data_IF_167779211715
#
_entry.id   IF_167779211715
#
_cell.length_a   1.000
_cell.length_b   1.000
_cell.length_c   1.000
_cell.angle_alpha   90.00
_cell.angle_beta   90.00
_cell.angle_gamma   90.00
#
_symmetry.space_group_name_H-M   'P 1'
#
loop_
_entity.id
_entity.type
_entity.pdbx_description
1 polymer ?
#
# COMPACT_ATOMS: atom_id res chain seq x y z
N UNK A 1 4.01 -3.42 -13.65
CA UNK A 1 3.66 -3.85 -11.85
C UNK A 1 2.48 -2.77 -11.48
N UNK A 2 1.93 -1.65 -12.02
CA UNK A 2 1.55 -0.25 -11.26
C UNK A 2 0.03 -1.08 -11.63
N UNK A 3 -0.20 -1.81 -12.95
CA UNK A 3 -1.81 -2.57 -13.01
C UNK A 3 -1.98 -3.50 -11.83
N UNK A 4 -0.76 -4.44 -11.58
CA UNK A 4 -1.05 -5.06 -10.76
C UNK A 4 -1.34 -4.17 -9.18
N UNK A 5 -0.61 -3.76 -9.18
CA UNK A 5 -0.99 -2.72 -7.23
C UNK A 5 -2.13 -2.09 -7.30
N UNK A 6 -2.68 -2.08 -8.37
CA UNK A 6 -4.07 -1.40 -8.70
C UNK A 6 -5.01 -2.03 -8.52
N UNK A 7 -5.23 -3.29 -9.09
CA UNK A 7 -6.03 -4.50 -9.04
C UNK A 7 -5.74 -5.10 -7.47
N UNK A 8 -4.86 -5.03 -6.34
CA UNK A 8 -5.10 -5.02 -5.24
C UNK A 8 -6.22 -4.52 -4.32
N UNK A 9 -6.55 -3.54 -5.09
CA UNK A 9 -7.59 -2.49 -4.39
C UNK A 9 -7.38 -1.61 -3.54
N UNK A 10 -5.71 -1.63 -3.35
CA UNK A 10 -5.32 -0.86 -2.08
C UNK A 10 -4.75 -1.79 -0.62
N UNK A 11 -5.26 -3.27 -0.93
CA UNK A 11 -5.03 -4.20 0.07
C UNK A 11 -3.72 -4.00 0.52
N UNK A 12 -2.56 -3.70 -0.42
CA UNK A 12 -0.77 -4.09 -0.33
C UNK A 12 -0.85 -2.82 1.20
N UNK A 13 -1.66 -2.11 1.54
CA UNK A 13 -1.34 -0.88 2.48
C UNK A 13 -2.08 -1.09 3.90
N UNK A 14 -2.82 -2.91 4.35
CA UNK A 14 -3.38 -2.77 5.04
C UNK A 14 -2.03 -2.69 6.36
N UNK A 15 -1.35 -3.67 5.74
CA UNK A 15 -0.19 -3.46 6.77
C UNK A 15 0.32 -1.88 7.66
N UNK A 16 0.46 -1.15 6.68
CA UNK A 16 0.67 0.47 7.04
C UNK A 16 -0.26 0.89 8.10
N UNK A 17 -1.44 0.43 7.38
CA UNK A 17 -2.49 1.46 8.05
C UNK A 17 -2.59 1.02 9.61
N UNK A 18 -2.40 -0.57 9.94
CA UNK A 18 -2.09 -1.35 11.26
C UNK A 18 -1.26 -0.43 12.06
N UNK A 19 -0.03 -0.38 11.72
CA UNK A 19 1.16 -0.14 12.07
C UNK A 19 0.91 1.43 12.70
N UNK A 20 -0.11 2.48 12.02
CA UNK A 20 -0.14 3.75 12.04
C UNK A 20 -1.25 3.54 13.13
N UNK A 21 -2.48 2.70 13.20
CA UNK A 21 -2.91 2.87 14.19
C UNK A 21 -2.84 2.37 15.78
N UNK A 22 -1.97 1.84 15.52
CA UNK A 22 -1.22 0.98 16.80
C UNK A 22 -0.52 2.20 17.53
N UNK A 23 0.31 2.72 16.61
CA UNK A 23 1.07 4.14 17.08
C UNK A 23 0.38 5.19 17.13
N UNK A 24 -1.17 5.14 17.13
CA UNK A 24 -2.02 6.20 17.56
C UNK A 24 -2.41 5.69 19.14
N UNK A 25 -2.49 4.77 19.87
CA UNK A 25 -2.52 4.14 20.71
C UNK A 25 -3.60 2.71 20.79
N UNK A 26 -3.69 2.33 19.55
CA UNK A 26 -4.73 0.86 19.69
C UNK A 26 -3.96 0.03 20.11
N UNK A 27 -4.81 -0.67 20.73
CA UNK A 27 -4.11 -2.30 21.29
C UNK A 27 -3.71 -2.60 19.57
N UNK A 28 -2.98 -3.79 19.63
CA UNK A 28 -2.94 -4.36 18.08
C UNK A 28 -4.23 -5.58 17.71
N UNK A 29 -4.83 -6.19 18.82
CA UNK A 29 -5.70 -6.68 18.29
C UNK A 29 -6.93 -5.54 18.21
N UNK A 30 -7.50 -4.66 18.13
CA UNK A 30 -8.21 -3.50 18.04
C UNK A 30 -7.56 -3.29 16.75
N UNK A 31 -6.81 -2.67 16.45
CA UNK A 31 -6.21 -2.59 15.12
C UNK A 31 -6.13 -3.56 14.02
N UNK A 32 -5.92 -4.12 14.58
CA UNK A 32 -6.18 -5.88 13.49
C UNK A 32 -7.43 -6.23 13.27
N UNK A 33 -8.57 -6.50 14.11
CA UNK A 33 -10.08 -6.29 13.94
C UNK A 33 -10.35 -5.01 12.81
N UNK A 34 -9.88 -4.16 13.47
CA UNK A 34 -10.23 -2.74 12.01
C UNK A 34 -9.97 -2.80 11.09
N UNK A 35 -8.82 -3.12 10.75
CA UNK A 35 -7.99 -3.18 9.55
C UNK A 35 -8.54 -4.55 8.89
N UNK A 36 -8.69 -5.80 9.14
CA UNK A 36 -9.15 -6.93 8.62
C UNK A 36 -10.91 -6.50 8.49
N UNK A 37 -11.51 -6.64 9.28
CA UNK A 37 -12.52 -5.84 8.78
C UNK A 37 -13.32 -5.09 7.37
N UNK A 38 -12.24 -4.21 7.19
CA UNK A 38 -12.19 -3.72 6.00
C UNK A 38 -11.74 -4.45 4.65
N UNK A 39 -10.22 -5.12 5.00
CA UNK A 39 -9.62 -5.85 4.14
C UNK A 39 -10.68 -7.23 3.75
N UNK A 40 -11.29 -7.63 4.58
CA UNK A 40 -12.06 -8.96 3.45
C UNK A 40 -13.21 -8.29 3.12
N UNK A 41 -14.09 -7.00 3.38
CA UNK A 41 -15.14 -6.17 2.50
C UNK A 41 -14.18 -5.81 1.36
N UNK A 42 -13.07 -5.36 1.35
CA UNK A 42 -12.59 -4.94 0.05
C UNK A 42 -12.39 -6.44 -1.17
N UNK A 43 -12.13 -7.53 -0.08
CA UNK A 43 -11.85 -8.70 -1.01
C UNK A 43 -13.07 -8.82 -1.48
N UNK A 44 -14.08 -9.50 -0.70
CA UNK A 44 -15.44 -10.16 -0.79
C UNK A 44 -16.47 -9.53 -1.89
N UNK A 45 -16.11 -8.03 -1.32
CA UNK A 45 -17.14 -6.89 -2.52
C UNK A 45 -16.73 -6.87 -3.48
N UNK A 46 -15.22 -6.81 -3.64
CA UNK A 46 -14.36 -6.38 -4.66
C UNK A 46 -14.36 -4.40 -4.53
N UNK A 47 -14.59 -3.85 -3.12
CA UNK A 47 -14.90 -2.56 -2.83
C UNK A 47 -12.91 -1.95 -2.83
N UNK A 48 -13.13 -0.95 -2.99
CA UNK A 48 -11.73 -0.21 -2.83
C UNK A 48 -11.55 0.05 -1.72
N UNK A 49 -10.25 -0.21 -0.67
CA UNK A 49 -9.89 -0.66 0.73
C UNK A 49 -9.80 0.74 1.11
N UNK A 50 -9.03 1.59 -0.05
CA UNK A 50 -9.14 2.97 0.76
C UNK A 50 -10.34 3.86 0.97
N UNK A 51 -11.02 3.10 0.20
CA UNK A 51 -12.54 4.43 0.47
C UNK A 51 -13.41 4.23 1.37
N UNK A 52 -12.88 2.80 2.00
CA UNK A 52 -13.64 1.78 2.89
C UNK A 52 -12.98 2.25 4.07
N UNK A 53 -11.23 2.68 4.65
CA UNK A 53 -10.76 3.20 5.37
C UNK A 53 -11.43 4.41 5.37
N UNK A 54 -11.12 5.22 4.84
CA UNK A 54 -11.33 6.57 4.31
C UNK A 54 -12.81 7.14 5.27
N UNK A 55 -13.76 5.93 4.60
CA UNK A 55 -15.32 6.48 4.92
C UNK A 55 -15.60 5.79 6.64
N UNK A 56 -14.59 5.08 7.18
CA UNK A 56 -14.91 4.64 8.30
C UNK A 56 -14.56 5.75 9.59
N UNK A 57 -15.84 5.93 10.65
CA UNK A 57 -15.53 7.44 11.61
C UNK A 57 -14.45 6.63 12.62
N UNK A 58 -14.52 5.26 12.82
CA UNK A 58 -13.49 5.44 13.86
C UNK A 58 -12.01 5.07 13.82
N UNK A 59 -11.95 4.90 12.29
CA UNK A 59 -10.21 5.04 11.87
C UNK A 59 -10.50 6.79 11.61
N UNK A 60 -11.26 7.69 11.29
CA UNK A 60 -11.09 8.85 11.32
C UNK A 60 -11.34 9.80 12.94
N UNK A 61 -11.79 8.95 13.86
CA UNK A 61 -11.04 9.61 14.95
C UNK A 61 -10.14 9.48 15.04
N UNK A 62 -9.00 8.68 14.94
CA UNK A 62 -7.64 8.31 14.89
C UNK A 62 -6.67 8.45 14.27
N UNK A 63 -6.98 8.89 12.86
CA UNK A 63 -5.95 9.27 11.88
C UNK A 63 -6.80 10.60 11.21
N UNK A 64 -6.30 11.98 11.42
CA UNK A 64 -6.64 13.02 9.80
C UNK A 64 -6.78 12.53 8.73
N UNK A 65 -7.47 12.87 7.76
CA UNK A 65 -7.34 12.68 6.52
C UNK A 65 -5.94 12.56 5.50
N UNK A 66 -5.25 13.11 5.91
CA UNK A 66 -4.25 13.89 5.14
C UNK A 66 -3.39 12.35 5.59
N UNK A 67 -3.10 11.88 6.78
CA UNK A 67 -2.48 10.41 7.35
C UNK A 67 -2.99 9.54 7.11
N UNK A 68 -4.50 9.27 6.45
CA UNK A 68 -4.55 8.35 5.28
C UNK A 68 -4.88 8.59 4.13
N UNK A 69 -4.51 9.70 3.87
CA UNK A 69 -3.77 9.76 2.38
C UNK A 69 -2.28 9.33 1.94
N UNK A 70 -1.46 9.58 2.79
CA UNK A 70 0.08 9.30 3.56
C UNK A 70 -0.07 7.63 3.55
N UNK A 71 -0.56 7.31 4.03
CA UNK A 71 -0.30 5.68 4.25
C UNK A 71 -0.99 4.87 2.89
N UNK A 72 -1.57 5.28 2.00
CA UNK A 72 -1.97 4.91 0.57
C UNK A 72 -1.16 5.65 0.36
N UNK A 73 -0.08 6.29 -0.05
CA UNK A 73 1.09 6.63 -0.74
C UNK A 73 2.12 5.69 -1.26
N UNK A 74 2.02 5.30 -2.97
CA UNK A 74 2.84 4.27 -3.14
C UNK A 74 4.24 4.43 -3.05
N UNK A 75 4.83 5.77 -3.33
CA UNK A 75 5.73 6.18 -2.96
C UNK A 75 6.39 5.93 -1.74
N UNK A 76 5.77 5.20 -0.53
CA UNK A 76 5.86 4.85 0.51
C UNK A 76 6.27 3.54 0.97
N UNK A 77 5.48 2.87 0.44
CA UNK A 77 5.05 1.24 0.15
C UNK A 77 6.21 0.82 -0.37
N UNK A 78 7.10 1.05 -1.76
CA UNK A 78 8.11 0.68 -2.79
C UNK A 78 9.08 1.38 -2.32
N UNK A 79 9.80 2.15 -0.87
CA UNK A 79 10.81 2.61 -0.93
C UNK A 79 11.94 1.46 -0.88
N UNK A 80 12.12 0.40 -0.42
CA UNK A 80 12.64 -0.79 -0.18
C UNK A 80 12.74 -1.47 -1.11
N UNK A 81 11.91 -1.90 -1.83
CA UNK A 81 11.79 -2.76 -2.76
C UNK A 81 12.86 -2.91 -4.17
N UNK A 82 12.87 -1.37 -4.70
CA UNK A 82 14.31 -1.20 -5.04
C UNK A 82 15.77 -2.19 -4.44
N UNK A 83 15.95 -1.56 -3.04
CA UNK A 83 16.59 -2.15 -2.19
C UNK A 83 16.60 -3.58 -2.28
N UNK A 84 16.09 -4.19 -1.77
CA UNK A 84 15.23 -5.55 -1.59
C UNK A 84 16.02 -6.60 -3.17
N UNK A 85 15.24 -5.96 -4.32
CA UNK A 85 15.53 -6.45 -5.42
C UNK A 85 16.82 -6.48 -5.71
N UNK A 86 17.88 -5.03 -5.46
CA UNK A 86 19.38 -5.56 -5.51
C UNK A 86 19.87 -6.06 -5.08
N UNK A 87 19.42 -6.22 -3.73
CA UNK A 87 20.04 -7.42 -2.53
C UNK A 87 19.94 -8.57 -3.34
N UNK A 88 19.10 -8.93 -3.78
CA UNK A 88 18.38 -10.60 -3.65
C UNK A 88 18.66 -10.82 -5.62
N UNK A 89 18.69 -9.98 -6.57
CA UNK A 89 19.02 -10.23 -7.52
C UNK A 89 20.06 -9.45 -8.51
N UNK A 90 21.10 -8.75 -7.41
CA UNK A 90 22.12 -8.20 -8.22
C UNK A 90 22.03 -7.59 -9.65
N UNK A 91 22.83 -7.15 -9.78
CA UNK A 91 23.42 -6.40 -11.22
C UNK A 91 22.95 -7.02 -12.61
N UNK A 92 22.27 -8.09 -12.35
CA UNK A 92 21.85 -8.60 -13.64
C UNK A 92 20.47 -8.12 -14.29
N UNK A 93 20.44 -7.63 -13.72
CA UNK A 93 18.59 -6.82 -13.99
C UNK A 93 18.97 -5.09 -14.24
N UNK A 94 19.59 -4.46 -15.24
CA UNK A 94 19.61 -3.70 -15.85
C UNK A 94 19.14 -4.12 -17.83
N UNK A 95 17.48 -4.15 -18.28
CA UNK A 95 17.12 -3.75 -19.49
C UNK A 95 17.77 -2.96 -20.22
N UNK A 96 19.13 -2.71 -20.71
CA UNK A 96 19.10 -1.92 -21.54
C UNK A 96 17.86 -1.26 -22.03
N UNK A 97 17.88 0.06 -22.11
CA UNK A 97 17.22 0.64 -22.83
C UNK A 97 18.40 0.90 -24.08
N UNK A 98 17.07 0.55 -25.04
CA UNK A 98 17.45 0.09 -26.51
C UNK A 98 17.23 1.75 -26.90
N UNK A 99 18.59 2.42 -26.95
CA UNK A 99 18.30 4.08 -27.49
C UNK A 99 17.96 3.44 -29.17
N UNK A 100 16.78 3.52 -28.78
CA UNK A 100 16.27 4.03 -30.69
C UNK A 100 17.77 4.69 -31.85
N UNK A 101 18.51 4.36 -32.32
CA UNK A 101 19.07 4.78 -33.51
C UNK A 101 18.23 4.39 -34.91
N UNK A 102 17.04 4.88 -35.50
CA UNK A 102 16.97 4.90 -36.71
C UNK A 102 18.15 5.54 -37.34
N UNK A 103 18.87 5.08 -38.55
CA UNK A 103 19.82 5.81 -39.36
C UNK A 103 20.08 4.91 -40.59
N UNK A 104 19.66 4.44 -41.59
CA UNK A 104 20.21 4.21 -42.88
C UNK A 104 18.78 3.63 -43.45
#
# INVERSE_FOLDING_TARGET
MRANLEATRGLIFSGALLLALTERGLSREQAYALVQRHAMRAWDEGADFRELVRADPEIRARLAPSEIEEIFRLDRALRHVDAIFRRVFGEAAHPARTKGDGAS
#
